data_IF_247862739539
#
_entry.id   IF_247862739539
#
_cell.length_a   1.000
_cell.length_b   1.000
_cell.length_c   1.000
_cell.angle_alpha   90.00
_cell.angle_beta   90.00
_cell.angle_gamma   90.00
#
_symmetry.space_group_name_H-M   'P 1'
#
loop_
_entity.id
_entity.type
_entity.pdbx_description
1 polymer ?
#
# COMPACT_ATOMS: atom_id res chain seq x y z
N UNK A 1 -22.89 -70.20 -58.40
CA UNK A 1 -23.15 -68.59 -58.12
C UNK A 1 -23.76 -68.04 -57.39
N UNK A 2 -23.07 -69.20 -56.08
CA UNK A 2 -24.24 -69.19 -54.40
C UNK A 2 -22.87 -68.93 -53.39
N UNK A 3 -23.29 -68.37 -52.25
CA UNK A 3 -22.19 -68.33 -51.23
C UNK A 3 -21.06 -66.89 -50.90
N UNK A 4 -20.48 -67.26 -51.96
CA UNK A 4 -19.30 -66.52 -51.82
C UNK A 4 -19.41 -65.18 -52.00
N UNK A 5 -20.41 -64.50 -53.24
CA UNK A 5 -20.26 -62.61 -53.11
C UNK A 5 -21.57 -62.37 -52.55
N UNK A 6 -22.59 -63.48 -51.23
CA UNK A 6 -23.11 -63.05 -50.27
C UNK A 6 -21.92 -62.47 -49.16
N UNK A 7 -21.18 -63.37 -48.72
CA UNK A 7 -20.50 -62.92 -47.94
C UNK A 7 -19.55 -61.61 -47.90
N UNK A 8 -19.10 -61.50 -49.37
CA UNK A 8 -18.58 -60.18 -49.67
C UNK A 8 -19.50 -58.88 -49.79
N UNK A 9 -21.23 -59.00 -49.99
CA UNK A 9 -22.04 -57.87 -50.07
C UNK A 9 -22.04 -57.75 -47.99
N UNK A 10 -21.99 -58.46 -47.23
CA UNK A 10 -22.28 -58.65 -45.95
C UNK A 10 -20.90 -57.78 -45.13
N UNK A 11 -19.67 -58.37 -45.93
CA UNK A 11 -18.42 -57.75 -45.39
C UNK A 11 -18.44 -55.73 -45.83
N UNK A 12 -18.64 -56.20 -46.95
CA UNK A 12 -18.57 -54.36 -47.38
C UNK A 12 -19.78 -53.57 -46.77
N UNK A 13 -21.21 -54.38 -46.58
CA UNK A 13 -21.96 -53.60 -45.70
C UNK A 13 -21.37 -53.18 -44.37
N UNK A 14 -20.54 -53.84 -43.30
CA UNK A 14 -20.64 -53.89 -42.57
C UNK A 14 -19.29 -52.97 -42.12
N UNK A 15 -18.24 -52.84 -43.48
CA UNK A 15 -17.05 -51.89 -43.16
C UNK A 15 -17.70 -50.47 -43.36
N UNK A 16 -18.51 -49.99 -44.47
CA UNK A 16 -19.32 -49.25 -44.82
C UNK A 16 -19.97 -48.41 -43.51
N UNK A 17 -20.57 -49.30 -42.35
CA UNK A 17 -20.91 -48.46 -41.41
C UNK A 17 -20.52 -48.50 -40.17
N UNK A 18 -19.26 -48.60 -40.22
CA UNK A 18 -17.82 -48.68 -39.50
C UNK A 18 -17.41 -47.36 -39.44
N UNK A 19 -17.16 -47.12 -40.02
CA UNK A 19 -16.69 -44.93 -40.51
C UNK A 19 -18.03 -44.48 -40.10
N UNK A 20 -17.82 -44.46 -38.79
CA UNK A 20 -18.26 -43.65 -37.96
C UNK A 20 -18.01 -42.37 -38.44
N UNK A 21 -18.15 -40.94 -39.15
CA UNK A 21 -17.19 -40.44 -39.28
C UNK A 21 -16.36 -39.87 -38.50
N UNK A 22 -14.94 -40.18 -38.16
CA UNK A 22 -13.87 -39.30 -37.13
C UNK A 22 -14.72 -37.74 -36.92
N UNK A 23 -14.55 -37.37 -38.63
CA UNK A 23 -15.07 -35.64 -38.38
C UNK A 23 -15.87 -35.22 -37.74
N UNK A 24 -17.52 -36.19 -37.40
CA UNK A 24 -18.14 -35.57 -36.29
C UNK A 24 -17.81 -35.69 -35.10
N UNK A 25 -17.00 -36.73 -34.22
CA UNK A 25 -16.27 -36.80 -33.15
C UNK A 25 -15.37 -35.23 -33.08
N UNK A 26 -14.67 -35.04 -34.18
CA UNK A 26 -13.89 -33.75 -34.17
C UNK A 26 -14.48 -32.77 -33.70
N UNK A 27 -15.90 -32.21 -34.63
CA UNK A 27 -16.49 -31.58 -34.46
C UNK A 27 -17.12 -31.02 -33.13
N UNK A 28 -17.70 -32.59 -32.68
CA UNK A 28 -18.25 -32.08 -31.27
C UNK A 28 -16.94 -31.67 -30.60
N UNK A 29 -16.22 -32.41 -30.45
CA UNK A 29 -15.13 -31.55 -29.49
C UNK A 29 -14.90 -30.28 -29.57
N UNK A 30 -14.68 -30.01 -31.17
CA UNK A 30 -14.41 -28.41 -31.48
C UNK A 30 -15.68 -27.51 -30.62
N UNK A 31 -16.92 -28.06 -31.15
CA UNK A 31 -18.07 -27.18 -30.61
C UNK A 31 -17.88 -27.28 -28.91
N UNK A 32 -17.56 -28.00 -28.17
CA UNK A 32 -17.16 -27.98 -26.68
C UNK A 32 -16.20 -27.29 -26.17
N UNK A 33 -15.33 -27.16 -26.70
CA UNK A 33 -14.06 -26.77 -26.83
C UNK A 33 -14.28 -25.11 -26.66
N UNK A 34 -14.33 -24.41 -27.67
CA UNK A 34 -15.18 -23.16 -27.86
C UNK A 34 -15.96 -22.86 -27.04
N UNK A 35 -17.62 -23.43 -26.35
CA UNK A 35 -18.57 -23.38 -25.22
C UNK A 35 -17.83 -23.47 -23.95
N UNK A 36 -16.63 -24.15 -24.05
CA UNK A 36 -16.15 -24.08 -22.39
C UNK A 36 -15.24 -22.63 -22.39
N UNK A 37 -14.82 -22.46 -23.62
CA UNK A 37 -13.75 -20.98 -23.53
C UNK A 37 -14.68 -19.90 -23.46
N UNK A 38 -15.88 -19.92 -24.35
CA UNK A 38 -17.37 -18.58 -23.91
C UNK A 38 -17.63 -18.95 -22.30
N UNK A 39 -17.82 -20.05 -21.87
CA UNK A 39 -18.28 -20.22 -20.08
C UNK A 39 -16.86 -19.48 -19.29
N UNK A 40 -15.95 -19.83 -19.80
CA UNK A 40 -14.56 -19.38 -18.69
C UNK A 40 -14.59 -17.75 -18.76
N UNK A 41 -14.64 -17.53 -19.93
CA UNK A 41 -14.66 -16.02 -20.65
C UNK A 41 -15.73 -15.05 -19.95
N UNK A 42 -17.19 -15.33 -19.94
CA UNK A 42 -18.26 -15.11 -19.37
C UNK A 42 -18.38 -15.20 -17.85
N UNK A 43 -17.67 -16.16 -17.26
CA UNK A 43 -17.16 -16.15 -15.55
C UNK A 43 -16.42 -15.44 -15.53
N UNK A 44 -14.95 -14.99 -15.96
CA UNK A 44 -14.39 -13.68 -15.99
C UNK A 44 -14.82 -12.17 -16.31
N UNK A 45 -15.56 -12.02 -16.69
CA UNK A 45 -16.55 -10.81 -17.09
C UNK A 45 -17.70 -11.04 -15.72
N UNK A 46 -18.27 -12.09 -15.24
CA UNK A 46 -19.13 -12.01 -14.57
C UNK A 46 -18.62 -11.75 -13.05
N UNK A 47 -17.21 -12.33 -12.61
CA UNK A 47 -16.35 -11.81 -11.58
C UNK A 47 -16.06 -10.58 -11.65
N UNK A 48 -15.54 -9.96 -12.11
CA UNK A 48 -15.08 -8.55 -12.72
C UNK A 48 -13.59 -8.96 -12.52
N UNK A 49 -12.81 -8.19 -12.64
CA UNK A 49 -11.18 -8.10 -12.44
C UNK A 49 -11.22 -8.49 -10.70
N UNK A 50 -9.74 -9.56 -10.34
CA UNK A 50 -10.10 -10.01 -9.41
C UNK A 50 -10.55 -8.91 -8.00
N UNK A 51 -10.67 -8.15 -6.89
CA UNK A 51 -10.83 -7.65 -6.35
C UNK A 51 -9.38 -7.43 -5.62
N UNK A 52 -8.75 -6.53 -5.83
CA UNK A 52 -7.52 -6.97 -4.98
C UNK A 52 -7.20 -7.17 -3.65
N UNK A 53 -7.33 -8.25 -3.26
CA UNK A 53 -7.21 -8.77 -2.15
C UNK A 53 -5.47 -7.76 -1.40
N UNK A 54 -6.21 -6.95 -0.78
CA UNK A 54 -5.30 -6.54 0.37
C UNK A 54 -5.15 -7.18 1.05
N UNK A 55 -3.55 -8.15 1.10
CA UNK A 55 -3.31 -9.01 2.10
C UNK A 55 -2.40 -8.38 2.78
N UNK A 56 -2.46 -7.28 3.07
CA UNK A 56 -2.22 -6.56 4.52
C UNK A 56 -2.88 -6.59 5.39
N UNK A 57 -2.43 -7.10 6.49
CA UNK A 57 -3.35 -6.62 7.91
C UNK A 57 -3.98 -6.01 8.01
N UNK A 58 -4.98 -5.94 8.45
CA UNK A 58 -5.69 -4.88 8.57
C UNK A 58 -5.98 -3.69 9.64
N UNK A 59 -6.20 -2.07 9.45
CA UNK A 59 -5.70 -0.96 10.14
C UNK A 59 -5.52 -1.34 11.55
N UNK A 60 -6.54 -2.64 11.92
CA UNK A 60 -7.14 -2.59 13.48
C UNK A 60 -5.73 -2.92 14.31
N UNK A 61 -5.38 -4.05 13.23
CA UNK A 61 -3.98 -4.27 14.29
C UNK A 61 -2.57 -3.65 14.45
N UNK A 62 -2.58 -2.55 13.52
CA UNK A 62 -1.62 -1.68 13.66
C UNK A 62 -2.11 -0.52 14.71
N UNK A 63 -3.22 -0.09 14.51
CA UNK A 63 -4.02 0.75 15.71
C UNK A 63 -3.71 0.02 16.91
N UNK A 64 -4.44 -1.15 17.03
CA UNK A 64 -4.22 -1.76 18.51
C UNK A 64 -2.71 -1.58 18.87
N UNK A 65 -1.55 -2.09 17.88
CA UNK A 65 -0.44 -1.99 18.25
C UNK A 65 0.32 -0.72 18.70
N UNK A 66 -0.34 0.42 18.45
CA UNK A 66 -0.18 1.77 18.45
C UNK A 66 -0.22 1.65 20.26
N UNK A 67 -1.46 1.52 20.26
CA UNK A 67 -2.14 2.00 21.82
C UNK A 67 -1.43 0.98 22.56
N UNK A 68 -0.98 -0.26 22.41
CA UNK A 68 -0.61 -0.99 23.45
C UNK A 68 1.07 -0.85 23.47
N UNK A 69 1.87 0.38 22.77
CA UNK A 69 2.93 0.41 23.04
C UNK A 69 3.08 2.06 22.74
N UNK A 70 2.22 3.05 23.10
CA UNK A 70 1.68 4.24 22.86
C UNK A 70 3.09 5.37 23.29
N UNK A 71 3.25 4.74 25.02
CA UNK A 71 4.19 5.47 25.63
C UNK A 71 5.85 5.52 24.76
N UNK A 72 6.05 4.12 24.29
CA UNK A 72 7.42 3.84 23.97
C UNK A 72 7.31 4.26 22.27
N UNK A 73 6.45 4.71 21.39
CA UNK A 73 6.26 4.95 19.97
C UNK A 73 6.58 6.58 20.18
N UNK A 74 5.50 7.19 21.47
CA UNK A 74 5.83 8.51 21.56
C UNK A 74 7.42 9.14 22.14
N UNK A 75 7.66 8.43 23.05
CA UNK A 75 9.06 8.67 23.49
C UNK A 75 9.91 8.59 22.19
N UNK A 76 9.57 7.14 21.26
CA UNK A 76 10.96 7.29 20.13
C UNK A 76 10.53 8.75 19.14
N UNK A 77 9.44 9.15 18.72
CA UNK A 77 8.80 10.23 18.29
C UNK A 77 9.73 11.58 19.45
N UNK A 78 9.71 11.71 20.19
CA UNK A 78 10.40 12.61 21.19
C UNK A 78 11.86 12.68 20.93
N UNK A 79 12.64 11.51 21.30
CA UNK A 79 13.84 11.44 21.40
C UNK A 79 14.26 12.11 19.38
N UNK A 80 13.60 11.41 18.36
CA UNK A 80 13.74 11.58 16.87
C UNK A 80 13.94 13.33 16.97
N UNK A 81 12.72 13.83 17.92
CA UNK A 81 12.70 15.16 17.24
C UNK A 81 13.40 15.89 18.39
N UNK A 82 13.88 15.59 19.33
CA UNK A 82 14.64 16.53 20.09
C UNK A 82 16.19 16.84 20.09
N UNK A 83 16.37 15.40 19.40
CA UNK A 83 18.09 15.36 19.03
C UNK A 83 18.68 16.53 18.31
N UNK A 84 19.42 17.15 19.22
CA UNK A 84 19.91 18.14 18.03
C UNK A 84 22.19 17.46 17.59
N UNK A 85 22.37 17.17 17.20
CA UNK A 85 23.58 16.29 17.09
C UNK A 85 24.58 17.01 17.01
N UNK A 86 25.68 16.46 17.96
CA UNK A 86 27.00 17.22 18.37
C UNK A 86 27.86 17.63 16.67
N UNK A 87 28.57 19.01 16.36
CA UNK A 87 29.56 19.15 15.30
C UNK A 87 30.35 17.59 14.56
N UNK A 88 29.98 17.52 13.37
CA UNK A 88 30.33 16.46 12.91
C UNK A 88 29.30 14.91 12.94
N UNK A 89 28.57 14.97 13.82
CA UNK A 89 27.77 14.02 13.98
C UNK A 89 26.13 14.08 13.29
N UNK A 90 25.66 12.94 12.67
CA UNK A 90 24.67 12.96 11.64
C UNK A 90 23.45 12.72 12.34
N UNK A 91 22.38 13.47 12.45
CA UNK A 91 21.22 13.49 12.91
C UNK A 91 20.72 11.78 13.43
N UNK A 92 20.65 10.69 12.51
CA UNK A 92 20.47 9.42 12.96
C UNK A 92 21.21 8.57 13.48
N UNK A 93 21.92 9.34 14.46
CA UNK A 93 23.31 8.61 15.59
C UNK A 93 22.13 9.00 16.64
N UNK A 94 20.84 9.26 17.29
CA UNK A 94 20.28 10.08 18.07
C UNK A 94 19.73 7.82 18.68
N UNK A 95 19.35 6.86 17.22
CA UNK A 95 18.78 5.98 17.21
C UNK A 95 19.88 5.08 18.65
N UNK A 96 21.14 5.30 18.26
CA UNK A 96 22.34 4.65 19.37
C UNK A 96 22.60 5.41 20.88
N UNK A 97 21.91 6.52 20.93
CA UNK A 97 21.67 7.19 22.41
C UNK A 97 20.92 6.48 23.43
N UNK A 98 21.68 6.23 24.66
CA UNK A 98 21.13 5.30 25.98
C UNK A 98 20.33 4.22 25.63
N UNK A 99 19.20 3.93 26.35
CA UNK A 99 18.46 2.96 25.71
C UNK A 99 17.20 3.21 24.58
N UNK A 100 17.91 3.61 23.59
CA UNK A 100 17.28 3.95 22.95
C UNK A 100 16.98 2.93 21.36
N UNK A 101 17.93 2.04 21.56
CA UNK A 101 17.80 0.27 20.68
C UNK A 101 16.90 -0.35 21.31
N UNK A 102 16.78 -0.72 22.44
CA UNK A 102 15.67 -1.21 23.73
C UNK A 102 14.63 -0.43 23.54
N UNK A 103 14.25 0.48 23.56
CA UNK A 103 13.29 0.92 23.34
C UNK A 103 12.46 0.87 21.77
N UNK A 104 12.96 0.54 20.74
CA UNK A 104 12.69 0.38 19.67
C UNK A 104 12.08 -1.22 19.74
N UNK A 105 13.07 -2.21 20.22
CA UNK A 105 12.55 -3.38 20.66
C UNK A 105 11.11 -3.75 21.79
N UNK A 106 11.10 -2.63 22.97
CA UNK A 106 9.91 -2.36 23.53
C UNK A 106 8.87 -1.97 22.67
N UNK A 107 8.95 -1.02 21.74
CA UNK A 107 7.50 -0.96 21.19
C UNK A 107 7.49 -1.60 19.85
N UNK A 108 8.26 -2.38 19.97
CA UNK A 108 7.72 -3.08 18.27
C UNK A 108 7.78 -2.30 17.24
N UNK A 109 8.88 -1.75 16.69
CA UNK A 109 8.93 -0.77 16.25
C UNK A 109 10.38 -0.93 15.54
N UNK A 110 10.64 -1.05 13.78
CA UNK A 110 11.30 -1.65 13.06
C UNK A 110 12.27 -0.30 13.04
N UNK A 111 12.12 0.74 12.60
CA UNK A 111 12.29 1.86 11.94
C UNK A 111 11.57 3.44 12.51
N UNK A 112 12.21 4.04 12.50
CA UNK A 112 11.09 5.55 12.47
C UNK A 112 12.29 6.14 11.74
N UNK A 113 11.37 7.00 10.08
CA UNK A 113 11.83 7.39 9.31
C UNK A 113 11.21 9.17 8.87
N UNK A 114 11.82 9.86 8.08
CA UNK A 114 11.32 11.39 7.97
C UNK A 114 10.85 10.47 6.56
N UNK A 115 9.69 11.90 6.44
CA UNK A 115 8.72 11.09 5.07
C UNK A 115 8.39 12.53 4.38
N UNK A 116 8.51 13.67 5.23
CA UNK A 116 7.84 14.53 4.59
C UNK A 116 6.28 14.66 4.97
N UNK A 117 5.80 15.63 4.79
CA UNK A 117 6.46 17.41 4.71
C UNK A 117 6.60 17.94 6.09
N UNK A 118 7.26 19.47 5.75
CA UNK A 118 7.67 19.81 7.30
C UNK A 118 6.85 21.12 7.44
N UNK A 119 6.57 20.88 9.15
CA UNK A 119 5.04 21.62 9.71
C UNK A 119 5.72 22.35 10.81
N UNK A 120 6.23 23.88 9.80
CA UNK A 120 6.98 24.74 10.45
C UNK A 120 5.22 25.60 11.65
N UNK A 121 5.91 26.29 12.86
CA UNK A 121 5.03 27.16 13.47
C UNK A 121 4.24 27.56 12.22
N UNK A 122 3.16 27.79 12.92
CA UNK A 122 2.04 28.22 11.58
C UNK A 122 2.12 27.88 9.96
N UNK A 123 2.22 26.74 10.06
CA UNK A 123 2.56 25.84 8.80
C UNK A 123 1.32 26.25 7.67
N UNK A 124 0.41 26.88 7.66
CA UNK A 124 -0.10 27.64 6.67
C UNK A 124 -0.15 29.18 5.98
N UNK A 125 0.85 29.85 7.07
CA UNK A 125 0.63 31.28 6.93
C UNK A 125 1.68 31.31 5.52
N UNK A 126 1.68 31.79 4.20
CA UNK A 126 3.09 32.35 3.47
C UNK A 126 4.37 33.33 3.71
N UNK A 127 3.43 34.22 4.81
CA UNK A 127 4.74 34.74 5.57
C UNK A 127 5.39 34.03 6.34
N UNK A 128 4.83 33.14 7.13
CA UNK A 128 5.31 31.78 7.86
C UNK A 128 6.71 31.62 7.38
N UNK A 129 6.14 30.90 6.03
CA UNK A 129 7.49 29.77 5.18
C UNK A 129 8.17 30.90 4.28
N UNK A 130 7.90 31.85 4.19
CA UNK A 130 8.80 32.94 3.49
C UNK A 130 10.11 33.70 4.40
N UNK A 131 9.30 33.76 5.77
CA UNK A 131 10.46 34.27 6.89
C UNK A 131 11.52 32.50 6.73
N UNK A 132 11.28 31.45 6.95
CA UNK A 132 11.93 30.71 6.79
C UNK A 132 12.90 30.55 5.43
N UNK A 133 12.64 30.98 4.21
CA UNK A 133 13.39 30.75 3.17
C UNK A 133 14.33 31.91 3.20
N UNK A 134 14.04 32.82 3.67
CA UNK A 134 15.16 34.10 4.05
C UNK A 134 15.84 34.36 5.62
N UNK A 135 15.77 33.50 6.40
CA UNK A 135 16.05 33.37 7.74
C UNK A 135 16.98 32.22 8.40
N UNK A 136 16.42 30.81 7.79
CA UNK A 136 17.03 29.59 7.97
C UNK A 136 16.14 29.34 9.22
N UNK A 137 15.40 29.73 10.03
CA UNK A 137 15.32 29.27 10.69
C UNK A 137 14.99 27.67 10.88
N UNK A 138 15.11 26.94 9.63
CA UNK A 138 15.50 25.84 9.48
C UNK A 138 16.73 25.68 8.30
N UNK A 139 17.99 26.27 9.12
CA UNK A 139 19.35 26.40 7.94
C UNK A 139 20.13 24.85 8.09
N UNK A 140 19.49 24.10 8.52
CA UNK A 140 19.97 22.54 8.97
C UNK A 140 19.31 21.72 8.56
N UNK A 141 19.03 20.25 8.47
CA UNK A 141 18.46 19.25 8.16
C UNK A 141 17.99 18.49 9.70
N UNK A 142 19.05 18.45 10.34
CA UNK A 142 18.84 18.67 11.70
C UNK A 142 18.16 19.18 12.85
N UNK A 143 18.64 20.67 12.46
CA UNK A 143 17.57 21.38 13.14
C UNK A 143 16.57 21.42 12.93
N UNK A 144 15.75 20.83 11.55
CA UNK A 144 14.92 20.40 10.98
C UNK A 144 13.26 19.25 11.86
N UNK A 145 14.34 18.52 12.65
CA UNK A 145 13.76 17.34 12.92
C UNK A 145 12.27 17.46 13.57
N UNK A 146 12.16 18.30 14.86
CA UNK A 146 11.24 19.17 15.56
C UNK A 146 9.91 19.69 14.46
N UNK A 147 10.19 19.51 13.07
CA UNK A 147 9.48 19.63 12.19
C UNK A 147 8.90 18.98 11.57
N UNK A 148 9.38 17.83 11.35
CA UNK A 148 9.14 16.76 10.77
C UNK A 148 8.15 15.59 10.25
N UNK A 149 7.21 15.26 9.54
CA UNK A 149 6.57 14.09 9.51
C UNK A 149 7.11 13.29 9.55
N UNK A 150 6.97 12.34 10.79
CA UNK A 150 7.84 10.84 10.57
C UNK A 150 6.72 9.59 10.67
N UNK A 151 7.24 8.54 9.60
CA UNK A 151 6.61 7.27 9.26
C UNK A 151 7.50 6.37 10.41
N UNK A 152 6.55 5.37 11.29
CA UNK A 152 6.60 4.52 12.29
C UNK A 152 6.37 3.66 11.66
N UNK A 153 7.88 2.38 11.63
CA UNK A 153 7.13 1.21 10.42
C UNK A 153 7.17 -0.27 11.84
N UNK A 154 6.63 -0.82 11.96
CA UNK A 154 6.37 -1.77 12.95
C UNK A 154 7.43 -2.87 12.74
N UNK A 155 7.64 -3.42 13.76
CA UNK A 155 8.86 -4.97 13.47
C UNK A 155 8.53 -5.61 12.65
N UNK A 156 7.48 -5.71 12.93
CA UNK A 156 6.76 -7.21 11.55
C UNK A 156 6.56 -6.44 10.68
N UNK A 157 7.25 -5.68 10.07
CA UNK A 157 6.92 -5.35 8.71
C UNK A 157 6.58 -5.79 7.51
N UNK A 158 6.61 -7.45 7.73
CA UNK A 158 6.32 -8.15 6.74
C UNK A 158 4.43 -8.20 6.35
N UNK A 159 4.42 -8.09 7.73
CA UNK A 159 2.43 -8.49 8.10
C UNK A 159 1.70 -6.48 7.33
N UNK A 160 2.58 -5.74 7.03
CA UNK A 160 1.78 -4.63 6.53
C UNK A 160 2.65 -4.19 5.58
N UNK A 161 3.78 -5.22 4.46
CA UNK A 161 4.31 -5.00 3.21
C UNK A 161 4.07 -6.21 2.47
N UNK A 162 3.03 -5.96 1.22
CA UNK A 162 3.02 -6.98 0.06
C UNK A 162 3.23 -6.39 -1.48
N UNK A 163 4.45 -6.69 -2.37
CA UNK A 163 4.75 -6.29 -2.95
C UNK A 163 5.43 -4.60 -3.07
N UNK A 164 4.33 -3.86 -3.98
CA UNK A 164 4.70 -2.45 -4.13
C UNK A 164 3.69 -1.57 -2.90
N UNK A 165 2.61 -2.29 -1.83
CA UNK A 165 1.89 -1.70 -1.04
C UNK A 165 2.74 -1.99 0.33
N UNK A 166 2.47 -0.83 0.99
CA UNK A 166 2.45 -1.11 2.65
C UNK A 166 1.83 0.09 3.35
N UNK A 167 1.52 -0.21 4.50
CA UNK A 167 1.28 0.63 5.92
C UNK A 167 2.16 0.72 6.97
N UNK A 168 2.03 2.29 7.19
CA UNK A 168 3.12 2.50 8.66
C UNK A 168 2.20 3.55 9.37
N UNK A 169 2.31 3.57 10.37
CA UNK A 169 1.80 4.67 11.23
C UNK A 169 2.31 6.02 10.94
N UNK A 170 1.85 7.32 11.07
CA UNK A 170 2.29 8.74 10.72
C UNK A 170 2.37 9.23 11.88
N UNK A 171 3.44 10.16 12.42
CA UNK A 171 2.51 11.27 13.41
C UNK A 171 3.27 12.62 12.57
N UNK A 172 2.37 13.62 12.28
CA UNK A 172 2.31 14.97 12.21
C UNK A 172 2.31 15.61 13.28
N UNK A 173 3.95 16.59 13.66
CA UNK A 173 4.01 17.36 14.75
C UNK A 173 3.03 18.53 14.56
N UNK A 174 2.00 18.75 13.68
CA UNK A 174 0.75 19.85 13.97
C UNK A 174 -0.46 19.47 13.50
N UNK A 175 -1.42 19.10 14.17
CA UNK A 175 -2.85 18.39 13.78
C UNK A 175 -2.96 19.04 12.19
N UNK A 176 -3.12 17.90 11.24
CA UNK A 176 -3.30 18.71 9.89
C UNK A 176 -4.95 19.05 9.90
N UNK A 177 -5.60 20.22 9.18
CA UNK A 177 -6.32 20.33 8.77
C UNK A 177 -7.05 19.18 8.11
N UNK A 178 -8.17 18.55 7.95
CA UNK A 178 -9.20 17.32 7.74
C UNK A 178 -10.51 17.95 7.13
N UNK A 179 -10.35 18.15 5.53
CA UNK A 179 -12.02 18.96 4.87
C UNK A 179 -12.50 17.89 3.87
N UNK A 180 -13.65 17.68 3.69
CA UNK A 180 -14.24 16.36 3.02
C UNK A 180 -13.59 15.75 2.19
N UNK A 181 -13.02 14.83 3.80
CA UNK A 181 -12.15 13.49 3.13
C UNK A 181 -10.75 13.82 2.80
N UNK A 182 -9.73 14.96 2.88
CA UNK A 182 -8.85 15.43 1.95
C UNK A 182 -8.18 16.18 3.40
N UNK A 183 -6.70 15.57 3.47
CA UNK A 183 -6.10 15.97 4.78
C UNK A 183 -5.05 17.11 3.88
N UNK A 184 -5.12 18.20 4.48
CA UNK A 184 -4.36 19.27 3.59
C UNK A 184 -2.84 19.31 4.60
N UNK A 185 -1.84 19.37 3.63
CA UNK A 185 -0.31 19.62 3.97
C UNK A 185 0.15 21.15 4.43
N UNK A 186 1.04 21.29 4.82
CA UNK A 186 1.79 22.75 5.70
C UNK A 186 1.99 23.46 4.02
N UNK A 187 2.19 24.85 4.01
CA UNK A 187 1.88 25.07 2.81
C UNK A 187 3.68 25.15 2.35
N UNK A 188 3.86 25.00 1.17
CA UNK A 188 5.13 25.52 0.21
C UNK A 188 5.45 26.05 -0.12
N UNK A 189 6.97 26.64 -0.20
CA UNK A 189 7.79 28.29 -0.65
C UNK A 189 6.85 29.20 -1.81
N UNK A 190 5.95 28.34 -2.74
CA UNK A 190 5.08 28.82 -3.21
C UNK A 190 3.67 28.78 -2.93
N UNK A 191 3.08 28.60 -1.77
CA UNK A 191 2.17 29.28 -1.09
C UNK A 191 1.04 28.15 -1.62
N UNK A 192 1.32 26.37 -2.50
CA UNK A 192 1.15 25.27 -2.26
C UNK A 192 0.59 24.41 -1.57
N UNK A 193 -0.47 23.36 -1.42
CA UNK A 193 -0.91 22.73 -0.19
C UNK A 193 -0.61 20.74 -1.08
N UNK A 194 0.27 20.49 -0.13
CA UNK A 194 -0.38 18.98 -0.04
C UNK A 194 -1.47 18.37 0.05
N UNK A 195 -2.11 17.88 -0.64
CA UNK A 195 -3.10 16.52 -0.41
C UNK A 195 -3.16 15.47 -0.55
N UNK A 196 -4.14 14.82 0.47
CA UNK A 196 -3.78 13.84 0.29
C UNK A 196 -4.87 13.09 0.79
N UNK A 197 -5.86 12.17 0.42
CA UNK A 197 -6.66 11.26 0.69
C UNK A 197 -7.21 10.83 2.08
N UNK A 198 -8.06 11.29 2.71
CA UNK A 198 -8.46 10.50 3.93
C UNK A 198 -9.41 9.09 4.32
N UNK A 199 -9.62 8.06 4.09
CA UNK A 199 -10.47 7.07 4.26
C UNK A 199 -10.43 6.70 5.62
N UNK A 200 -12.22 5.94 5.93
CA UNK A 200 -12.83 5.56 7.25
C UNK A 200 -11.70 4.38 7.51
N UNK A 201 -11.63 3.28 6.46
CA UNK A 201 -10.77 2.16 6.32
C UNK A 201 -9.70 2.13 5.47
N UNK A 202 -8.27 1.87 5.66
CA UNK A 202 -7.54 1.00 4.50
C UNK A 202 -7.29 -0.22 4.70
N UNK A 203 -8.39 -1.06 4.82
CA UNK A 203 -8.53 -2.66 4.91
C UNK A 203 -8.61 -2.75 3.36
N UNK A 204 -9.27 -2.34 2.49
CA UNK A 204 -9.23 -2.30 0.90
C UNK A 204 -7.92 -1.50 0.29
N UNK A 205 -7.24 -1.56 -0.85
CA UNK A 205 -6.76 -1.03 -1.66
C UNK A 205 -7.34 0.75 -1.78
N UNK A 206 -7.31 2.02 -1.22
CA UNK A 206 -7.97 2.68 -1.72
C UNK A 206 -8.50 2.83 -3.28
N UNK A 207 -9.66 3.07 -3.73
CA UNK A 207 -9.67 2.82 -5.09
C UNK A 207 -8.71 4.66 -5.81
N UNK A 208 -8.40 4.88 -6.98
CA UNK A 208 -8.27 5.71 -7.51
C UNK A 208 -7.10 6.16 -6.87
N UNK A 209 -6.04 5.46 -5.72
CA UNK A 209 -4.51 6.29 -5.64
C UNK A 209 -3.61 6.15 -6.33
N UNK A 210 -3.70 7.25 -6.82
CA UNK A 210 -2.70 7.82 -8.13
C UNK A 210 -1.15 6.91 -7.52
N UNK A 211 -0.51 6.88 -9.18
CA UNK A 211 0.90 6.07 -8.45
C UNK A 211 1.58 7.15 -7.90
N UNK A 212 2.38 6.55 -7.03
CA UNK A 212 3.26 7.48 -6.07
C UNK A 212 2.59 8.22 -5.30
N UNK A 213 1.05 7.85 -4.59
CA UNK A 213 0.02 8.95 -3.58
C UNK A 213 -0.33 7.73 -2.44
N UNK A 214 -0.30 8.38 -1.37
CA UNK A 214 -0.50 7.82 -0.31
C UNK A 214 -1.55 7.97 0.07
N UNK A 215 -2.58 7.11 0.82
CA UNK A 215 -3.83 7.51 1.74
C UNK A 215 -3.77 7.40 3.16
N UNK A 216 -4.29 8.29 3.53
CA UNK A 216 -4.48 8.48 5.49
C UNK A 216 -5.08 7.72 5.81
N UNK A 217 -5.75 7.23 7.04
CA UNK A 217 -7.10 6.79 7.97
C UNK A 217 -6.73 7.27 8.97
N UNK A 218 -6.91 8.47 9.87
CA UNK A 218 -7.01 9.30 11.46
C UNK A 218 -7.32 8.43 12.08
N UNK A 219 -6.26 8.39 13.12
CA UNK A 219 -6.62 7.46 14.52
C UNK A 219 -6.82 8.68 15.42
N UNK A 220 -6.18 9.88 15.73
CA UNK A 220 -5.87 10.54 16.56
C UNK A 220 -5.41 12.17 15.96
N UNK A 221 -5.96 13.15 16.27
CA UNK A 221 -5.43 14.39 15.45
C UNK A 221 -4.16 14.68 14.98
N UNK A 222 -3.23 14.10 15.08
CA UNK A 222 -1.58 13.97 15.04
C UNK A 222 -1.05 12.35 14.74
N UNK A 223 -2.39 11.69 14.48
CA UNK A 223 -1.88 9.97 14.38
C UNK A 223 -2.12 9.61 13.37
N UNK A 224 -1.60 8.81 11.89
CA UNK A 224 -2.50 8.54 11.42
C UNK A 224 -1.90 6.92 10.51
N UNK A 225 -2.98 6.04 10.07
CA UNK A 225 -2.08 4.94 9.36
C UNK A 225 -1.88 5.12 8.00
N UNK A 226 -0.82 5.17 7.54
CA UNK A 226 -0.77 5.65 5.92
C UNK A 226 -0.95 4.38 5.16
N UNK A 227 -1.09 4.19 4.31
CA UNK A 227 -1.05 3.45 2.97
C UNK A 227 -0.45 3.97 1.87
N UNK A 228 0.33 3.70 1.27
CA UNK A 228 1.43 3.94 0.14
C UNK A 228 1.19 2.92 -1.14
N UNK A 229 1.64 3.30 -2.30
CA UNK A 229 2.02 2.40 -3.38
C UNK A 229 3.17 2.89 -4.31
N UNK A 230 3.97 2.32 -3.99
CA UNK A 230 5.50 2.85 -5.04
C UNK A 230 5.26 1.92 -6.25
N UNK A 231 5.82 2.37 -7.80
CA UNK A 231 6.38 1.53 -8.63
C UNK A 231 7.64 0.64 -8.45
N UNK A 232 8.35 -0.08 -8.84
CA UNK A 232 9.47 -0.78 -9.13
C UNK A 232 9.72 -0.25 -10.71
#
# INVERSE_FOLDING_TARGET
MGEIDMIKEIIQSAESKRKRPRMLRWGINLVLSVLGILVIYTLLLLTGPPRRINTLAPDEELIAHFYAHRADIEELVHRYRSYVPPPGAQHGEWRKLGDTPELFKRAGVKRLKYIGPTWLPDPYSLEARQRDKGKGIVAGWSAAAKYHTVAIVPLDSRSFYHNVVWKDLVFMPVAPRIADGVLVGPIDHLGRHSHQRVFPTLNNEPPDVERDTCAYRQIEPQWFVRMCRTLY
#
